data_IF_209436412205
#
_entry.id   IF_209436412205
#
_cell.length_a   1.000
_cell.length_b   1.000
_cell.length_c   1.000
_cell.angle_alpha   90.00
_cell.angle_beta   90.00
_cell.angle_gamma   90.00
#
_symmetry.space_group_name_H-M   'P 1'
#
loop_
_entity.id
_entity.type
_entity.pdbx_description
1 polymer ?
#
# COMPACT_ATOMS: atom_id res chain seq x y z
N UNK A 1 34.10 11.34 -15.33
CA UNK A 1 33.21 11.96 -13.83
C UNK A 1 32.06 11.82 -14.01
N UNK A 2 31.43 12.74 -15.42
CA UNK A 2 29.86 12.50 -15.32
C UNK A 2 29.22 11.39 -15.57
N UNK A 3 29.61 10.49 -16.36
CA UNK A 3 28.93 9.08 -16.02
C UNK A 3 29.05 8.42 -14.38
N UNK A 4 29.54 8.58 -13.66
CA UNK A 4 29.70 8.28 -12.89
C UNK A 4 28.65 8.97 -11.38
N UNK A 5 28.62 9.88 -11.71
CA UNK A 5 27.49 10.78 -10.91
C UNK A 5 26.45 10.51 -12.22
N UNK A 6 26.12 9.72 -13.14
CA UNK A 6 24.72 9.83 -13.99
C UNK A 6 24.70 7.98 -13.14
N UNK A 7 25.38 7.52 -12.89
CA UNK A 7 24.86 5.81 -12.32
C UNK A 7 24.92 6.45 -10.69
N UNK A 8 25.10 7.55 -10.27
CA UNK A 8 24.94 7.49 -8.68
C UNK A 8 23.54 7.98 -8.94
N UNK A 9 22.76 8.61 -9.19
CA UNK A 9 21.74 9.53 -9.82
C UNK A 9 20.70 8.76 -10.03
N UNK A 10 21.06 7.39 -11.25
CA UNK A 10 20.08 6.40 -11.22
C UNK A 10 19.84 5.65 -10.29
N UNK A 11 20.90 5.09 -9.46
CA UNK A 11 20.64 4.22 -8.08
C UNK A 11 19.81 4.56 -7.21
N UNK A 12 19.80 6.07 -6.93
CA UNK A 12 18.76 7.18 -6.02
C UNK A 12 17.59 6.99 -6.35
N UNK A 13 17.47 7.22 -7.70
CA UNK A 13 16.24 7.18 -8.20
C UNK A 13 15.21 5.99 -8.53
N UNK A 14 16.38 4.61 -8.42
CA UNK A 14 15.38 3.27 -8.24
C UNK A 14 15.07 3.17 -6.87
N UNK A 15 15.98 3.69 -5.98
CA UNK A 15 15.71 3.22 -4.45
C UNK A 15 14.67 3.83 -4.14
N UNK A 16 14.29 5.28 -4.10
CA UNK A 16 13.01 6.12 -4.13
C UNK A 16 12.15 5.42 -4.78
N UNK A 17 11.90 4.82 -5.79
CA UNK A 17 11.25 4.83 -6.57
C UNK A 17 10.48 2.89 -5.51
N UNK A 18 11.07 2.37 -5.29
CA UNK A 18 11.23 1.28 -4.85
C UNK A 18 10.39 1.60 -3.26
N UNK A 19 11.17 2.31 -2.47
CA UNK A 19 10.67 2.80 -1.16
C UNK A 19 9.38 3.12 -1.44
N UNK A 20 8.65 4.28 -2.42
CA UNK A 20 7.71 4.57 -2.65
C UNK A 20 6.20 3.36 -3.09
N UNK A 21 7.00 2.68 -4.08
CA UNK A 21 6.04 1.02 -4.52
C UNK A 21 5.63 0.51 -2.78
N UNK A 22 7.02 0.31 -1.76
CA UNK A 22 6.80 -0.79 -0.77
C UNK A 22 6.28 0.28 0.10
N UNK A 23 5.97 1.54 0.21
CA UNK A 23 5.23 2.47 1.04
C UNK A 23 3.60 2.03 0.26
N UNK A 24 3.16 2.03 -1.08
CA UNK A 24 2.21 2.07 -1.36
C UNK A 24 1.27 0.90 -1.28
N UNK A 25 2.33 -0.44 -1.44
CA UNK A 25 1.54 -1.37 -0.85
C UNK A 25 1.51 -1.78 0.25
N UNK A 26 2.23 -1.76 1.71
CA UNK A 26 1.95 -0.93 3.14
C UNK A 26 0.71 -0.46 3.31
N UNK A 27 0.37 0.67 2.66
CA UNK A 27 -0.98 1.46 2.79
C UNK A 27 -2.08 0.43 1.87
N UNK A 28 -1.62 -0.07 0.86
CA UNK A 28 -2.75 -0.26 -0.04
C UNK A 28 -3.00 -1.81 0.97
N UNK A 29 -2.34 -2.60 1.54
CA UNK A 29 -3.08 -3.77 2.51
C UNK A 29 -3.60 -3.24 3.72
N UNK A 30 -3.08 -2.17 4.13
CA UNK A 30 -4.05 -1.46 5.68
C UNK A 30 -5.02 -1.37 5.08
N UNK A 31 -5.44 -0.11 3.99
CA UNK A 31 -7.17 -0.18 3.23
C UNK A 31 -7.60 -1.17 2.82
N UNK A 32 -7.06 -2.68 2.23
CA UNK A 32 -7.90 -3.19 2.32
C UNK A 32 -8.79 -4.33 3.76
N UNK A 33 -7.72 -4.67 3.93
CA UNK A 33 -7.99 -4.76 5.89
C UNK A 33 -8.88 -4.18 6.59
N UNK A 34 -9.07 -2.85 6.34
CA UNK A 34 -9.96 -1.90 7.03
C UNK A 34 -11.57 -1.97 6.68
N UNK A 35 -11.56 -1.73 5.00
CA UNK A 35 -12.37 -2.36 3.94
C UNK A 35 -13.24 -3.65 3.95
N UNK A 36 -12.71 -5.00 4.57
CA UNK A 36 -12.82 -5.95 4.82
C UNK A 36 -13.92 -6.20 6.29
N UNK A 37 -13.05 -5.78 7.20
CA UNK A 37 -13.43 -5.84 8.71
C UNK A 37 -14.94 -4.62 8.75
N UNK A 38 -14.68 -3.69 8.08
CA UNK A 38 -16.33 -2.94 7.72
C UNK A 38 -17.25 -3.44 6.98
N UNK A 39 -16.92 -4.24 5.75
CA UNK A 39 -18.35 -4.85 5.06
C UNK A 39 -18.68 -6.30 5.73
N UNK A 40 -17.40 -6.99 6.77
CA UNK A 40 -17.79 -8.27 7.59
C UNK A 40 -18.97 -7.55 9.00
N UNK A 41 -18.61 -6.23 9.09
CA UNK A 41 -19.59 -5.91 10.62
C UNK A 41 -20.62 -5.48 9.76
N UNK A 42 -20.73 -5.03 8.96
CA UNK A 42 -22.20 -4.61 8.27
C UNK A 42 -22.82 -5.64 8.19
N UNK A 43 -22.80 -6.32 7.40
CA UNK A 43 -22.72 -7.99 7.09
C UNK A 43 -23.70 -8.46 8.47
N UNK A 44 -22.80 -8.70 9.52
CA UNK A 44 -23.41 -9.26 10.80
C UNK A 44 -24.52 -8.20 11.28
N UNK A 45 -24.35 -7.07 10.75
CA UNK A 45 -25.79 -6.36 11.43
C UNK A 45 -26.64 -6.70 11.00
N UNK A 46 -26.82 -6.69 9.77
CA UNK A 46 -27.74 -7.09 8.67
C UNK A 46 -28.80 -8.31 8.86
N UNK A 47 -27.62 -9.45 9.23
CA UNK A 47 -28.00 -11.13 9.77
C UNK A 47 -28.81 -10.95 10.94
N UNK A 48 -28.44 -9.98 12.22
CA UNK A 48 -29.13 -10.25 13.55
C UNK A 48 -30.29 -9.08 13.11
N UNK A 49 -30.46 -8.14 12.78
CA UNK A 49 -31.53 -7.06 12.51
C UNK A 49 -32.97 -8.42 12.10
N UNK A 50 -31.94 -9.38 10.55
CA UNK A 50 -33.36 -10.56 10.03
C UNK A 50 -33.82 -11.21 10.48
N UNK A 51 -33.05 -11.71 11.73
CA UNK A 51 -33.29 -12.81 12.72
C UNK A 51 -34.55 -11.77 13.58
#
# INVERSE_FOLDING_TARGET
>A
MWKLLENISLGFFVITLYSIMNLNLEASVLVSLCFSVGVMSIAIYYERKKQ
#
